data_IF_580268817811
#
_entry.id   IF_580268817811
#
_cell.length_a   1.000
_cell.length_b   1.000
_cell.length_c   1.000
_cell.angle_alpha   90.00
_cell.angle_beta   90.00
_cell.angle_gamma   90.00
#
_symmetry.space_group_name_H-M   'P 1'
#
loop_
_entity.id
_entity.type
_entity.pdbx_description
1 polymer ?
#
# COMPACT_ATOMS: atom_id res chain seq x y z
N UNK A 1 28.01 22.53 -48.74
CA UNK A 1 27.20 22.94 -48.56
C UNK A 1 26.16 22.17 -48.06
N UNK A 2 25.14 21.30 -49.07
CA UNK A 2 23.83 20.48 -49.10
C UNK A 2 23.71 19.77 -47.64
N UNK A 3 24.88 19.05 -47.55
CA UNK A 3 24.95 17.97 -46.47
C UNK A 3 24.95 18.62 -44.73
N UNK A 4 25.74 19.85 -44.45
CA UNK A 4 25.58 20.63 -43.33
C UNK A 4 23.74 21.06 -43.06
N UNK A 5 23.36 21.96 -44.46
CA UNK A 5 21.89 22.19 -44.23
C UNK A 5 20.78 21.35 -44.03
N UNK A 6 20.72 20.03 -44.36
CA UNK A 6 20.41 19.19 -44.19
C UNK A 6 20.23 18.24 -42.36
N UNK A 7 21.56 18.17 -42.05
CA UNK A 7 21.89 18.37 -40.35
C UNK A 7 21.25 18.86 -39.56
N UNK A 8 20.94 20.21 -40.51
CA UNK A 8 20.15 21.45 -38.83
C UNK A 8 19.02 21.26 -39.09
N UNK A 9 18.44 21.28 -40.29
CA UNK A 9 16.72 20.55 -40.28
C UNK A 9 16.69 19.23 -39.72
N UNK A 10 17.41 18.49 -39.59
CA UNK A 10 17.19 17.31 -38.83
C UNK A 10 16.88 17.33 -37.65
N UNK A 11 18.18 18.04 -37.06
CA UNK A 11 17.91 18.44 -35.55
C UNK A 11 17.26 19.22 -35.20
N UNK A 12 16.78 20.04 -35.97
CA UNK A 12 15.45 21.14 -35.57
C UNK A 12 14.25 20.34 -35.09
N UNK A 13 14.08 19.54 -36.62
CA UNK A 13 12.90 18.57 -36.25
C UNK A 13 12.55 17.78 -34.77
N UNK A 14 14.42 16.75 -34.53
CA UNK A 14 14.25 16.56 -33.39
C UNK A 14 13.94 17.01 -32.06
N UNK A 15 14.84 18.39 -31.69
CA UNK A 15 14.04 19.05 -30.82
C UNK A 15 12.36 19.40 -30.80
N UNK A 16 12.26 19.98 -31.81
CA UNK A 16 10.51 20.03 -32.01
C UNK A 16 10.06 19.01 -31.66
N UNK A 17 10.21 17.76 -31.94
CA UNK A 17 9.23 16.34 -31.60
C UNK A 17 9.54 16.13 -30.31
N UNK A 18 10.90 16.31 -30.03
CA UNK A 18 10.91 15.96 -28.14
C UNK A 18 10.64 17.31 -27.84
N UNK A 19 10.57 18.53 -27.47
CA UNK A 19 9.80 19.58 -27.46
C UNK A 19 7.73 18.78 -26.99
N UNK A 20 7.66 18.57 -28.20
CA UNK A 20 5.75 18.51 -27.91
C UNK A 20 5.73 16.92 -27.23
N UNK A 21 7.21 16.23 -27.31
CA UNK A 21 6.76 14.70 -26.50
C UNK A 21 7.19 14.58 -24.98
N UNK A 22 7.50 16.01 -24.81
CA UNK A 22 8.04 16.66 -23.35
C UNK A 22 6.49 17.32 -22.63
N UNK A 23 6.14 17.97 -23.62
CA UNK A 23 5.09 18.92 -23.67
C UNK A 23 3.94 18.37 -23.11
N UNK A 24 3.46 17.15 -24.45
CA UNK A 24 1.76 16.25 -24.37
C UNK A 24 2.01 14.95 -24.02
N UNK A 25 3.32 14.32 -23.94
CA UNK A 25 3.36 13.23 -23.97
C UNK A 25 3.50 12.75 -22.43
N UNK A 26 4.04 13.44 -21.56
CA UNK A 26 4.11 12.64 -20.24
C UNK A 26 3.14 13.20 -19.69
N UNK A 27 2.23 12.38 -18.91
CA UNK A 27 1.72 13.16 -18.16
C UNK A 27 2.52 12.41 -16.52
N UNK A 28 2.41 13.76 -15.45
CA UNK A 28 2.71 13.55 -14.09
C UNK A 28 2.59 12.66 -13.44
N UNK A 29 3.51 12.46 -12.62
CA UNK A 29 2.88 11.18 -11.28
C UNK A 29 1.67 12.53 -10.47
N UNK A 30 0.63 11.87 -9.71
CA UNK A 30 0.29 13.26 -8.60
C UNK A 30 0.84 13.48 -7.78
N UNK A 31 0.97 14.59 -7.44
CA UNK A 31 1.53 15.15 -6.40
C UNK A 31 0.69 15.60 -5.01
N UNK A 32 0.77 14.84 -3.73
CA UNK A 32 0.16 14.93 -2.59
C UNK A 32 0.50 15.59 -1.28
N UNK A 33 -0.26 16.01 -0.80
CA UNK A 33 0.23 17.20 0.69
C UNK A 33 1.14 16.19 1.86
N UNK A 34 2.41 16.41 2.43
CA UNK A 34 3.19 15.51 3.27
C UNK A 34 2.71 16.24 4.94
N UNK A 35 2.15 17.08 4.81
CA UNK A 35 1.68 17.83 6.28
C UNK A 35 0.35 16.72 6.86
N UNK A 36 0.47 16.29 8.00
CA UNK A 36 0.04 15.16 8.45
C UNK A 36 -1.25 16.43 9.20
N UNK A 37 -2.67 15.70 8.61
CA UNK A 37 -3.82 16.39 9.31
C UNK A 37 -4.19 16.31 11.05
N UNK A 38 -4.25 16.42 11.80
CA UNK A 38 -4.96 16.55 13.34
C UNK A 38 -6.24 15.83 13.40
N UNK A 39 -7.05 15.49 12.00
CA UNK A 39 -7.87 14.89 11.71
C UNK A 39 -7.72 13.24 11.97
N UNK A 40 -6.46 13.06 11.24
CA UNK A 40 -6.40 11.40 10.65
C UNK A 40 -5.38 10.95 12.42
N UNK A 41 -5.85 9.96 12.85
CA UNK A 41 -5.51 9.18 13.92
C UNK A 41 -5.66 7.43 13.71
N UNK A 42 -5.04 7.02 14.65
CA UNK A 42 -4.94 5.78 14.47
C UNK A 42 -3.49 5.07 14.07
N UNK A 43 -3.18 3.53 13.92
CA UNK A 43 -1.80 2.99 12.90
C UNK A 43 -2.67 2.16 11.78
N UNK A 44 -1.51 2.32 10.74
CA UNK A 44 -1.99 1.83 9.32
C UNK A 44 -1.04 0.27 9.27
N UNK A 45 -1.58 -1.04 9.42
CA UNK A 45 -0.35 -2.27 9.16
C UNK A 45 -0.55 -2.50 7.61
N UNK A 46 1.16 -2.71 7.28
CA UNK A 46 1.17 -2.53 6.19
C UNK A 46 2.08 -4.00 6.19
N UNK A 47 1.86 -4.76 4.59
CA UNK A 47 2.87 -6.20 4.48
C UNK A 47 4.16 -5.02 3.83
N UNK A 48 5.21 -5.68 3.85
CA UNK A 48 6.33 -5.15 3.01
C UNK A 48 7.55 -5.91 2.77
N UNK A 49 7.62 -6.87 1.63
CA UNK A 49 8.44 -7.67 1.09
C UNK A 49 10.43 -6.33 1.24
N UNK A 50 10.83 -6.79 2.12
CA UNK A 50 12.22 -6.47 1.92
C UNK A 50 13.15 -7.46 1.32
N UNK A 51 14.00 -6.51 0.00
CA UNK A 51 14.54 -6.74 -1.30
C UNK A 51 16.02 -6.53 -1.08
N UNK A 52 16.92 -7.31 -1.26
CA UNK A 52 18.44 -7.02 -1.63
C UNK A 52 18.62 -5.31 -2.53
N UNK A 53 19.36 -4.84 -2.26
CA UNK A 53 19.26 -3.69 -2.60
C UNK A 53 20.24 -3.76 -3.66
N UNK A 54 20.52 -4.80 -4.82
CA UNK A 54 20.55 -5.01 -6.00
C UNK A 54 20.80 -4.02 -7.18
N UNK A 55 22.04 -3.29 -7.34
CA UNK A 55 22.41 -2.67 -8.30
C UNK A 55 22.12 -2.92 -9.57
N UNK A 56 22.62 -4.19 -9.79
CA UNK A 56 22.56 -4.99 -11.06
C UNK A 56 22.07 -5.85 -11.30
N UNK A 57 21.65 -6.27 -12.94
CA UNK A 57 20.48 -7.78 -12.80
C UNK A 57 21.44 -9.08 -12.43
N UNK A 58 20.88 -9.89 -11.61
CA UNK A 58 19.59 -10.36 -11.98
C UNK A 58 18.22 -9.28 -11.11
N UNK A 59 17.40 -9.71 -11.05
CA UNK A 59 16.33 -8.97 -10.02
C UNK A 59 16.47 -9.45 -8.10
N UNK A 60 16.13 -8.00 -7.57
CA UNK A 60 16.29 -8.36 -6.29
C UNK A 60 15.90 -9.62 -5.97
N UNK A 61 16.77 -9.86 -4.52
CA UNK A 61 16.00 -11.44 -4.11
C UNK A 61 15.37 -11.28 -2.71
N UNK A 62 14.23 -11.56 -2.94
CA UNK A 62 13.17 -11.36 -1.20
C UNK A 62 14.23 -11.90 -0.42
N UNK A 63 14.28 -11.29 1.05
CA UNK A 63 15.61 -11.43 2.27
C UNK A 63 14.53 -12.05 3.20
N UNK A 64 13.56 -11.00 2.94
CA UNK A 64 12.08 -11.30 3.79
C UNK A 64 10.86 -10.42 3.35
N UNK A 65 9.75 -11.03 4.03
CA UNK A 65 8.42 -10.50 4.53
C UNK A 65 8.07 -10.34 6.01
N UNK A 66 7.73 -8.54 5.85
CA UNK A 66 7.44 -8.46 7.31
C UNK A 66 6.08 -7.47 7.55
N UNK A 67 5.19 -7.60 8.25
CA UNK A 67 4.50 -6.31 8.78
C UNK A 67 4.80 -5.40 9.61
N UNK A 68 4.32 -4.99 9.22
CA UNK A 68 5.16 -3.36 9.56
C UNK A 68 3.29 -2.10 10.34
N UNK A 69 3.77 -1.39 11.13
CA UNK A 69 2.96 -0.62 11.70
C UNK A 69 3.63 0.36 11.78
N UNK A 70 2.56 2.13 11.30
CA UNK A 70 2.78 3.52 11.33
C UNK A 70 1.73 3.74 12.05
N UNK A 71 2.57 4.65 13.55
CA UNK A 71 1.41 5.50 14.26
C UNK A 71 1.30 7.05 13.61
N UNK A 72 0.03 6.92 13.20
CA UNK A 72 -0.23 8.53 12.52
C UNK A 72 -0.79 9.43 13.48
N UNK A 73 -1.11 9.10 14.68
CA UNK A 73 -1.70 10.25 15.67
C UNK A 73 -0.90 11.20 16.26
N UNK A 74 0.64 11.25 15.73
CA UNK A 74 1.40 11.68 16.36
C UNK A 74 1.97 12.80 15.54
N UNK A 75 2.61 13.41 15.63
CA UNK A 75 3.50 14.82 15.02
C UNK A 75 4.69 14.34 14.11
N UNK A 76 5.58 13.39 15.11
CA UNK A 76 6.16 12.82 14.76
C UNK A 76 5.76 11.01 14.38
N UNK A 77 5.57 10.81 12.68
CA UNK A 77 4.92 9.39 12.83
C UNK A 77 6.28 8.67 12.88
N UNK A 78 6.17 7.18 13.34
CA UNK A 78 6.77 6.22 13.85
C UNK A 78 5.99 4.94 13.49
N UNK A 79 7.22 4.87 12.35
CA UNK A 79 7.12 3.13 12.02
C UNK A 79 8.08 2.24 13.08
N UNK A 80 7.19 0.76 13.14
CA UNK A 80 7.55 -0.21 13.84
C UNK A 80 7.30 -1.52 12.80
N UNK A 81 9.01 -1.82 13.30
CA UNK A 81 8.35 -3.54 12.77
C UNK A 81 7.47 -4.38 13.38
N UNK A 82 6.55 -4.87 13.31
CA UNK A 82 5.59 -5.94 14.34
C UNK A 82 6.32 -7.20 14.01
N UNK A 83 6.30 -7.66 12.84
CA UNK A 83 6.74 -9.92 12.73
C UNK A 83 7.28 -9.83 11.34
N UNK A 84 8.29 -10.48 10.89
CA UNK A 84 8.80 -10.85 9.96
C UNK A 84 8.17 -12.67 9.99
N UNK A 85 8.55 -12.72 8.50
CA UNK A 85 8.62 -14.43 8.36
C UNK A 85 9.52 -14.88 9.18
N UNK A 86 10.67 -14.41 9.19
CA UNK A 86 11.78 -15.11 10.02
C UNK A 86 11.89 -15.19 11.29
N UNK A 87 10.91 -14.39 11.59
CA UNK A 87 10.66 -14.48 13.42
C UNK A 87 9.28 -15.66 14.05
N UNK A 88 9.21 -16.33 12.65
CA UNK A 88 7.69 -17.58 12.73
C UNK A 88 8.09 -18.63 12.28
N UNK A 89 10.00 -19.11 11.99
CA UNK A 89 10.01 -19.98 11.40
C UNK A 89 10.13 -21.64 12.73
N UNK A 90 10.05 -20.60 14.03
CA UNK A 90 9.57 -22.16 14.50
C UNK A 90 8.63 -22.47 14.47
N UNK A 91 7.40 -22.31 14.20
CA UNK A 91 6.20 -22.47 13.82
C UNK A 91 5.96 -23.59 12.80
N UNK A 92 6.35 -22.85 11.32
CA UNK A 92 6.70 -23.31 10.09
C UNK A 92 7.34 -22.42 9.05
N UNK A 93 7.66 -22.81 7.79
CA UNK A 93 8.28 -22.12 6.75
C UNK A 93 6.93 -21.65 5.63
N UNK A 94 5.95 -22.58 6.04
CA UNK A 94 4.29 -21.99 4.75
C UNK A 94 3.87 -21.20 5.79
N UNK A 95 4.33 -19.84 6.03
CA UNK A 95 3.63 -18.47 6.52
C UNK A 95 3.05 -18.03 5.53
N UNK A 96 1.14 -17.42 5.91
CA UNK A 96 0.72 -16.77 4.92
C UNK A 96 0.31 -15.33 5.25
N UNK A 97 1.44 -15.21 5.30
CA UNK A 97 1.70 -12.98 5.84
C UNK A 97 0.58 -12.56 4.77
N UNK A 98 0.59 -12.80 3.69
CA UNK A 98 -0.57 -11.91 3.02
C UNK A 98 -1.93 -12.15 3.52
N UNK A 99 -2.36 -13.08 3.62
CA UNK A 99 -3.99 -13.76 3.89
C UNK A 99 -4.25 -12.77 5.99
N UNK A 100 -2.80 -12.43 6.61
CA UNK A 100 -2.99 -11.43 7.37
C UNK A 100 -4.50 -10.70 8.05
N UNK A 101 -4.76 -11.20 9.10
CA UNK A 101 -6.24 -10.26 9.92
C UNK A 101 -6.21 -9.48 10.58
N UNK A 102 -6.74 -8.40 11.11
CA UNK A 102 -6.82 -7.63 12.48
C UNK A 102 -8.48 -8.08 13.54
N UNK A 103 -7.95 -8.35 14.52
CA UNK A 103 -9.08 -9.08 15.12
C UNK A 103 -9.67 -8.31 16.48
N UNK A 104 -10.82 -8.23 16.91
CA UNK A 104 -11.27 -6.67 17.40
C UNK A 104 -10.43 -6.18 18.47
N UNK A 105 -9.49 -7.11 19.12
CA UNK A 105 -8.70 -6.58 19.81
C UNK A 105 -7.60 -5.95 19.22
N UNK A 106 -7.59 -6.08 17.56
CA UNK A 106 -5.88 -5.27 17.17
C UNK A 106 -5.05 -5.74 17.57
N UNK A 107 -5.30 -7.79 17.80
CA UNK A 107 -3.67 -8.18 17.19
C UNK A 107 -4.06 -8.50 15.68
N UNK A 108 -2.86 -9.51 15.14
CA UNK A 108 -2.64 -9.96 14.17
C UNK A 108 -3.07 -11.50 14.15
N UNK A 109 -4.00 -11.71 13.26
CA UNK A 109 -3.80 -13.12 12.79
C UNK A 109 -3.13 -13.73 11.41
N UNK A 110 -2.63 -14.69 11.89
CA UNK A 110 -1.75 -15.05 10.70
C UNK A 110 -2.28 -16.55 10.51
N UNK A 111 -2.03 -16.66 9.32
CA UNK A 111 -2.50 -18.34 9.20
C UNK A 111 -1.10 -19.29 8.42
N UNK A 112 -1.30 -20.37 8.82
CA UNK A 112 0.07 -21.05 8.37
C UNK A 112 -0.18 -22.45 8.49
N UNK A 113 0.62 -23.45 7.58
CA UNK A 113 0.54 -24.71 7.27
C UNK A 113 1.51 -25.54 8.31
N UNK A 114 0.63 -26.31 9.32
CA UNK A 114 1.38 -27.18 10.22
C UNK A 114 2.04 -28.51 9.15
N UNK A 115 2.69 -28.19 8.80
CA UNK A 115 3.76 -30.34 8.84
C UNK A 115 3.33 -30.90 9.67
N UNK A 116 3.67 -30.58 10.43
CA UNK A 116 3.53 -32.03 12.01
C UNK A 116 2.32 -32.50 11.95
N UNK A 117 0.77 -31.27 12.12
CA UNK A 117 -0.07 -32.03 12.15
C UNK A 117 -0.91 -32.04 10.71
N UNK A 118 -0.27 -31.60 9.64
CA UNK A 118 -0.62 -31.44 8.23
C UNK A 118 -2.59 -30.83 7.87
N UNK A 119 -1.72 -29.81 8.96
CA UNK A 119 -3.33 -28.77 8.84
C UNK A 119 -3.44 -27.18 8.84
N UNK A 120 -4.06 -26.41 8.78
CA UNK A 120 -3.69 -24.95 8.63
C UNK A 120 -4.14 -24.57 10.24
N UNK A 121 -2.93 -24.08 10.59
CA UNK A 121 -3.08 -23.50 12.00
C UNK A 121 -3.02 -21.41 11.89
N UNK A 122 -3.29 -21.02 13.00
CA UNK A 122 -3.46 -19.58 13.00
C UNK A 122 -2.22 -19.28 13.95
N UNK A 123 -1.88 -18.11 14.41
CA UNK A 123 -0.97 -17.42 15.24
C UNK A 123 -1.66 -16.18 15.47
N UNK A 124 -1.34 -16.06 16.75
CA UNK A 124 -2.34 -14.28 17.18
C UNK A 124 -1.10 -13.44 17.78
N UNK A 125 -0.76 -12.63 17.25
CA UNK A 125 0.63 -11.55 17.53
C UNK A 125 -0.49 -10.51 18.26
N UNK A 126 -0.27 -10.44 19.73
CA UNK A 126 -0.62 -9.07 20.42
C UNK A 126 0.84 -7.57 19.54
N UNK A 127 0.46 -6.63 19.11
CA UNK A 127 0.40 -5.75 18.48
C UNK A 127 1.00 -4.33 19.55
N UNK A 128 0.76 -4.72 20.56
CA UNK A 128 1.41 -3.67 21.83
C UNK A 128 2.51 -5.12 22.31
N UNK A 129 3.06 -5.80 22.46
CA UNK A 129 3.72 -6.62 23.52
C UNK A 129 4.50 -7.26 22.30
N UNK A 130 4.29 -7.49 21.37
CA UNK A 130 4.81 -8.53 20.54
C UNK A 130 4.63 -10.17 20.81
N UNK A 131 4.12 -10.36 21.45
CA UNK A 131 3.79 -11.65 22.02
C UNK A 131 2.97 -12.32 21.36
N UNK A 132 3.70 -14.05 20.50
CA UNK A 132 3.18 -14.72 19.91
C UNK A 132 2.45 -15.78 20.61
N UNK A 133 0.94 -16.58 20.34
CA UNK A 133 0.20 -17.26 20.63
C UNK A 133 -0.68 -18.18 19.56
N UNK A 134 0.25 -19.48 19.54
CA UNK A 134 -0.82 -20.18 18.91
C UNK A 134 -2.51 -20.45 19.35
N UNK A 135 -3.22 -19.81 18.44
CA UNK A 135 -4.54 -20.00 18.47
C UNK A 135 -5.18 -21.16 18.42
N UNK A 136 -5.55 -21.97 19.18
CA UNK A 136 -6.11 -23.25 19.54
C UNK A 136 -7.46 -23.33 18.50
N UNK A 137 -7.71 -24.16 17.27
CA UNK A 137 -8.54 -24.15 16.46
C UNK A 137 -8.70 -23.57 15.29
N UNK A 138 -9.68 -24.14 14.97
CA UNK A 138 -10.26 -23.35 13.35
C UNK A 138 -10.66 -21.88 13.49
N UNK A 139 -9.79 -20.83 13.72
CA UNK A 139 -10.16 -19.64 13.58
C UNK A 139 -11.03 -19.04 12.50
N UNK A 140 -12.19 -19.33 12.75
CA UNK A 140 -13.35 -18.23 11.96
C UNK A 140 -12.74 -16.87 11.47
N UNK A 141 -12.58 -16.99 10.45
CA UNK A 141 -11.78 -16.04 9.28
C UNK A 141 -13.40 -14.52 9.53
N UNK A 142 -12.75 -13.86 9.77
CA UNK A 142 -13.83 -12.72 9.21
C UNK A 142 -13.18 -12.72 7.71
N UNK A 143 -13.76 -12.69 6.54
CA UNK A 143 -14.08 -12.55 5.33
C UNK A 143 -13.10 -11.51 5.26
N UNK A 144 -11.41 -11.54 4.42
CA UNK A 144 -10.77 -10.23 4.17
C UNK A 144 -11.83 -9.35 3.17
N UNK A 145 -12.95 -9.51 2.83
CA UNK A 145 -13.59 -8.48 2.32
C UNK A 145 -13.88 -7.17 3.01
N UNK A 146 -14.21 -8.06 4.34
CA UNK A 146 -14.55 -7.16 5.77
C UNK A 146 -13.70 -6.15 5.75
N UNK A 147 -12.62 -5.49 5.61
CA UNK A 147 -11.63 -4.89 4.97
C UNK A 147 -12.30 -3.21 3.76
N UNK A 148 -13.08 -3.90 2.87
CA UNK A 148 -13.62 -3.20 1.72
C UNK A 148 -14.92 -2.53 2.50
N UNK A 149 -15.46 -3.54 3.15
CA UNK A 149 -16.63 -2.99 3.88
C UNK A 149 -16.91 -2.15 4.97
N UNK A 150 -16.76 -0.80 5.32
CA UNK A 150 -17.37 -0.13 6.47
C UNK A 150 -18.52 -0.18 7.17
N UNK A 151 -18.37 0.23 8.44
CA UNK A 151 -19.60 -0.16 9.15
C UNK A 151 -20.64 0.50 9.09
N UNK A 152 -21.15 1.36 8.29
CA UNK A 152 -22.01 2.14 6.89
C UNK A 152 -22.33 0.98 6.01
N UNK A 153 -21.73 0.11 5.88
CA UNK A 153 -21.82 -0.87 4.70
C UNK A 153 -21.50 -0.29 3.56
N UNK A 154 -20.49 0.84 2.77
CA UNK A 154 -19.99 1.22 1.90
C UNK A 154 -18.35 0.00 1.26
N UNK A 155 -18.57 -0.32 0.48
CA UNK A 155 -17.64 -1.20 -0.74
C UNK A 155 -16.21 -0.43 -0.82
N UNK A 156 -15.07 -0.48 -0.77
CA UNK A 156 -14.42 0.46 -1.54
C UNK A 156 -14.40 -0.36 -2.60
N UNK A 157 -14.06 0.36 -3.78
CA UNK A 157 -13.85 -0.82 -4.89
C UNK A 157 -12.53 -0.32 -5.36
N UNK A 158 -12.00 -1.34 -5.47
CA UNK A 158 -10.39 -2.06 -5.61
C UNK A 158 -10.20 -1.11 -7.65
N UNK A 159 -8.77 -0.91 -7.91
CA UNK A 159 -8.95 -0.22 -9.14
C UNK A 159 -9.15 -0.70 -10.40
N UNK A 160 -9.07 -2.25 -10.51
CA UNK A 160 -9.87 -3.21 -11.29
C UNK A 160 -11.27 -3.19 -11.96
N UNK A 161 -11.95 -2.83 -10.48
CA UNK A 161 -13.43 -2.72 -10.64
C UNK A 161 -13.87 -1.32 -11.02
N UNK A 162 -13.36 -0.37 -11.29
CA UNK A 162 -13.05 0.91 -12.09
C UNK A 162 -11.95 1.24 -13.19
N UNK A 163 -11.17 0.17 -13.43
CA UNK A 163 -10.90 0.46 -14.62
C UNK A 163 -11.18 0.40 -16.26
N UNK A 164 -11.83 1.46 -16.45
CA UNK A 164 -11.80 1.85 -17.93
C UNK A 164 -10.30 1.96 -18.62
N UNK A 165 -9.92 0.73 -19.36
CA UNK A 165 -8.53 0.94 -19.76
C UNK A 165 -8.30 1.91 -20.57
N UNK A 166 -8.68 2.53 -20.82
CA UNK A 166 -8.43 3.58 -22.07
C UNK A 166 -8.42 5.40 -21.11
N UNK A 167 -8.77 5.02 -19.79
CA UNK A 167 -8.26 6.49 -18.70
C UNK A 167 -7.54 6.62 -18.33
N UNK A 168 -6.76 8.05 -18.68
CA UNK A 168 -5.55 8.28 -17.90
C UNK A 168 -5.82 9.43 -16.70
N UNK A 169 -6.51 8.03 -15.80
CA UNK A 169 -7.18 9.01 -14.59
C UNK A 169 -7.17 7.67 -12.97
N UNK A 170 -6.27 8.26 -12.39
CA UNK A 170 -6.24 7.24 -11.20
C UNK A 170 -6.93 7.74 -9.89
N UNK A 171 -8.31 7.14 -9.67
CA UNK A 171 -9.05 7.44 -8.49
C UNK A 171 -9.83 6.57 -7.05
N UNK A 172 -10.33 7.03 -6.45
CA UNK A 172 -10.66 6.25 -5.46
C UNK A 172 -11.72 6.25 -5.41
N UNK A 173 -12.84 5.12 -4.96
CA UNK A 173 -14.40 5.06 -5.58
C UNK A 173 -14.94 4.17 -4.38
N UNK A 174 -16.08 4.26 -4.04
CA UNK A 174 -16.93 3.56 -3.13
C UNK A 174 -18.37 3.37 -3.34
N UNK A 175 -18.97 1.95 -3.22
CA UNK A 175 -20.37 1.89 -3.61
C UNK A 175 -20.90 1.62 -1.95
N UNK A 176 -22.07 2.25 -2.25
CA UNK A 176 -23.19 2.52 -1.56
C UNK A 176 -24.24 2.28 -1.90
N UNK A 177 -24.97 0.95 -1.38
CA UNK A 177 -26.26 0.73 -2.38
C UNK A 177 -25.83 -0.08 -3.69
N UNK A 178 -26.62 0.84 -4.49
CA UNK A 178 -26.68 0.88 -6.14
C UNK A 178 -25.52 1.77 -6.66
N UNK A 179 -25.04 3.07 -5.92
CA UNK A 179 -24.36 3.99 -6.39
C UNK A 179 -22.83 4.03 -6.16
N UNK A 180 -22.13 4.71 -7.12
CA UNK A 180 -20.79 4.54 -6.64
C UNK A 180 -20.48 6.05 -6.75
N UNK A 181 -19.69 6.34 -5.45
CA UNK A 181 -19.35 7.62 -4.85
C UNK A 181 -17.70 7.81 -5.51
N UNK A 182 -17.42 8.76 -6.27
CA UNK A 182 -15.52 9.26 -6.42
C UNK A 182 -15.23 9.98 -4.91
N UNK A 183 -14.45 9.58 -4.22
CA UNK A 183 -14.11 10.04 -3.58
C UNK A 183 -13.00 10.95 -4.00
N UNK A 184 -12.01 10.91 -4.79
CA UNK A 184 -10.70 11.06 -5.33
C UNK A 184 -10.35 10.79 -6.75
N UNK A 185 -10.00 11.56 -8.30
CA UNK A 185 -9.76 11.66 -9.36
C UNK A 185 -8.82 12.51 -9.38
N UNK A 186 -7.85 12.15 -10.32
CA UNK A 186 -6.45 12.67 -10.88
C UNK A 186 -6.38 12.31 -12.24
N UNK A 187 -5.55 13.27 -13.14
CA UNK A 187 -4.84 12.72 -14.38
C UNK A 187 -3.75 11.78 -13.66
N UNK A 188 -3.08 10.98 -14.56
CA UNK A 188 -2.30 9.98 -14.03
C UNK A 188 -1.60 8.91 -14.98
N UNK A 189 -0.30 8.78 -15.29
CA UNK A 189 0.39 7.66 -16.34
C UNK A 189 -0.58 6.76 -16.22
N UNK A 190 -0.88 5.75 -17.42
CA UNK A 190 -2.01 4.97 -17.41
C UNK A 190 -1.51 3.29 -16.62
N UNK A 191 -0.38 3.34 -15.96
CA UNK A 191 0.38 2.42 -15.31
C UNK A 191 0.41 2.86 -13.83
N UNK A 192 -0.26 3.67 -13.54
CA UNK A 192 -0.76 4.63 -11.80
C UNK A 192 -1.91 4.26 -11.64
N UNK A 193 -2.08 3.60 -10.62
CA UNK A 193 -3.30 3.02 -9.58
C UNK A 193 -3.42 2.73 -8.05
N UNK A 194 -4.28 2.70 -7.72
CA UNK A 194 -4.15 2.46 -6.27
C UNK A 194 -4.46 0.80 -5.88
N UNK A 195 -3.87 -0.03 -5.39
CA UNK A 195 -2.87 -1.50 -5.33
C UNK A 195 -4.20 -1.73 -4.17
N UNK A 196 -4.48 -1.35 -3.39
CA UNK A 196 -4.70 -1.25 -2.46
C UNK A 196 -5.25 -0.52 -1.42
N UNK A 197 -6.95 -0.63 -1.19
CA UNK A 197 -7.64 0.22 -0.29
C UNK A 197 -8.13 -0.44 1.30
N UNK A 198 -7.67 0.49 2.20
CA UNK A 198 -8.69 -0.13 3.78
C UNK A 198 -9.34 1.07 4.04
N UNK A 199 -10.30 0.78 4.84
CA UNK A 199 -11.13 2.25 5.19
C UNK A 199 -10.49 2.67 6.48
N UNK A 200 -10.37 3.30 7.45
CA UNK A 200 -10.22 3.96 9.29
C UNK A 200 -11.27 3.06 9.46
N UNK A 201 -11.17 2.89 10.70
CA UNK A 201 -12.05 2.44 12.15
C UNK A 201 -13.77 3.13 11.85
N UNK A 202 -13.51 4.59 11.38
CA UNK A 202 -14.45 5.30 11.69
C UNK A 202 -15.74 5.41 10.15
N UNK A 203 -14.87 4.84 9.03
CA UNK A 203 -15.41 4.81 7.72
C UNK A 203 -15.00 6.20 7.13
N UNK A 204 -14.55 7.24 7.80
CA UNK A 204 -14.19 8.54 7.52
C UNK A 204 -13.28 8.82 6.33
N UNK A 205 -12.51 8.21 6.43
CA UNK A 205 -10.99 8.04 5.76
C UNK A 205 -10.57 7.12 5.15
N UNK A 206 -9.88 6.92 3.92
CA UNK A 206 -9.65 6.01 3.48
C UNK A 206 -7.91 6.22 3.01
N UNK A 207 -7.30 4.55 3.49
CA UNK A 207 -5.96 4.94 3.55
C UNK A 207 -5.81 4.04 1.89
N UNK A 208 -4.61 4.36 1.01
CA UNK A 208 -4.48 3.40 -0.27
C UNK A 208 -3.28 3.34 -0.30
N UNK A 209 -2.53 2.12 -1.30
CA UNK A 209 -1.03 2.27 -1.22
C UNK A 209 -1.27 2.00 -3.41
N UNK A 210 -0.47 3.32 -3.40
CA UNK A 210 -0.18 3.29 -4.80
C UNK A 210 0.99 2.71 -5.46
N UNK A 211 1.21 2.84 -7.23
CA UNK A 211 1.94 1.82 -7.57
C UNK A 211 3.28 2.44 -7.17
N UNK A 212 3.89 3.55 -6.74
CA UNK A 212 4.86 3.98 -6.38
C UNK A 212 5.40 4.00 -5.09
N UNK A 213 4.66 3.09 -4.47
CA UNK A 213 4.71 2.38 -3.07
C UNK A 213 4.81 3.74 -2.11
N UNK A 214 3.53 4.35 -2.23
CA UNK A 214 3.77 5.40 -1.65
C UNK A 214 1.98 5.18 -0.55
N UNK A 215 2.13 5.12 0.32
CA UNK A 215 0.51 5.20 1.58
C UNK A 215 0.09 6.76 0.81
N UNK A 216 -1.24 6.79 0.68
CA UNK A 216 -1.86 7.59 0.88
C UNK A 216 -2.97 8.11 1.61
N UNK A 217 -3.82 8.68 2.36
CA UNK A 217 -4.85 9.21 3.42
C UNK A 217 -5.60 9.74 2.55
N UNK A 218 -7.14 9.36 2.62
CA UNK A 218 -7.82 10.27 2.04
C UNK A 218 -9.04 10.70 2.57
N UNK A 219 -9.74 11.84 2.41
CA UNK A 219 -11.04 12.32 3.16
C UNK A 219 -12.24 11.70 2.39
N UNK A 220 -13.34 10.91 2.78
CA UNK A 220 -14.29 10.80 2.07
C UNK A 220 -15.22 11.77 2.14
N UNK A 221 -15.56 13.17 2.79
CA UNK A 221 -16.16 14.24 2.81
C UNK A 221 -14.94 15.05 2.66
N UNK A 222 -14.11 15.30 1.56
CA UNK A 222 -12.72 15.80 1.28
C UNK A 222 -13.08 16.75 2.34
N UNK A 223 -12.79 16.80 3.54
CA UNK A 223 -12.32 17.80 4.85
C UNK A 223 -11.08 18.32 4.58
N UNK A 224 -9.88 17.39 3.75
CA UNK A 224 -8.87 17.60 3.75
C UNK A 224 -8.34 17.14 2.24
N UNK A 225 -7.35 18.11 1.72
CA UNK A 225 -6.66 17.32 0.48
C UNK A 225 -6.10 15.99 1.11
N UNK A 226 -5.70 15.45 -0.20
CA UNK A 226 -4.92 13.40 -0.14
C UNK A 226 -3.44 13.98 0.49
N UNK A 227 -2.93 13.30 1.58
CA UNK A 227 -2.09 13.16 2.40
C UNK A 227 -1.22 12.04 2.06
N UNK A 228 0.53 11.82 1.65
CA UNK A 228 1.14 11.28 1.55
C UNK A 228 1.65 10.99 2.90
N UNK A 229 2.23 9.69 3.26
CA UNK A 229 2.50 9.03 4.43
C UNK A 229 4.54 9.19 4.19
N UNK A 230 4.65 9.97 4.72
CA UNK A 230 6.19 10.59 4.50
C UNK A 230 7.13 9.02 5.73
N UNK A 231 7.78 8.08 4.65
CA UNK A 231 8.51 6.96 5.47
C UNK A 231 10.12 7.79 5.82
N UNK A 232 10.41 8.30 5.21
CA UNK A 232 12.05 8.48 4.70
C UNK A 232 12.58 9.36 6.42
N UNK A 233 12.06 9.74 6.92
CA UNK A 233 12.48 10.28 8.14
C UNK A 233 12.19 9.48 9.28
N UNK A 234 11.90 7.90 8.86
CA UNK A 234 11.33 6.99 10.26
C UNK A 234 11.13 5.79 9.96
N UNK A 235 12.36 5.19 8.90
CA UNK A 235 12.48 3.44 8.61
C UNK A 235 12.93 2.76 9.50
N UNK A 236 12.62 1.70 10.36
CA UNK A 236 13.34 1.08 11.00
C UNK A 236 14.82 0.68 10.56
N UNK A 237 15.56 1.00 11.36
CA UNK A 237 17.33 0.98 10.92
C UNK A 237 17.45 -0.45 10.55
N UNK A 238 17.09 -1.61 11.31
CA UNK A 238 16.85 -2.45 10.58
C UNK A 238 17.54 -3.37 9.56
N UNK A 239 16.83 -2.64 8.41
CA UNK A 239 16.51 -2.67 6.60
C UNK A 239 17.78 -1.64 6.03
N UNK A 240 18.02 -0.24 6.92
CA UNK A 240 18.54 0.55 6.07
C UNK A 240 19.24 0.30 4.71
N UNK A 241 20.27 -0.53 4.54
CA UNK A 241 20.75 -0.92 3.16
C UNK A 241 19.66 -2.15 2.25
N UNK A 242 18.54 -2.47 2.31
CA UNK A 242 17.96 -3.20 2.00
C UNK A 242 16.41 -2.19 1.51
N UNK A 243 16.31 -2.70 0.10
CA UNK A 243 14.73 -2.16 -0.04
C UNK A 243 13.62 -2.21 0.63
N UNK A 244 12.50 -1.28 0.65
CA UNK A 244 11.32 -2.06 1.21
C UNK A 244 10.28 -1.92 0.08
N UNK A 245 9.75 -2.93 -0.28
CA UNK A 245 8.27 -3.00 -1.04
C UNK A 245 7.34 -3.36 -0.54
N UNK A 246 6.47 -2.00 -0.54
CA UNK A 246 4.86 -2.49 0.52
C UNK A 246 4.04 -3.18 -0.79
N UNK A 247 3.86 -4.57 -0.36
CA UNK A 247 2.74 -5.83 -1.06
C UNK A 247 1.15 -4.99 -0.85
N UNK A 248 0.98 -4.46 0.34
CA UNK A 248 -0.61 -4.30 0.74
C UNK A 248 -0.47 -3.57 1.81
N UNK A 249 -1.81 -2.93 1.90
CA UNK A 249 -2.37 -2.51 3.14
C UNK A 249 -3.26 -3.60 3.93
N UNK A 250 -2.70 -3.85 5.44
CA UNK A 250 -3.30 -5.40 6.02
C UNK A 250 -5.03 -4.47 6.46
N UNK A 251 -4.94 -2.94 7.06
CA UNK A 251 -5.55 -2.46 7.83
C UNK A 251 -5.59 -1.36 8.47
N UNK A 252 -6.56 -0.59 8.89
CA UNK A 252 -6.40 0.78 9.82
C UNK A 252 -6.77 0.00 11.74
N UNK A 253 -5.58 0.41 12.52
CA UNK A 253 -6.67 0.47 13.61
C UNK A 253 -6.49 1.63 14.49
N UNK A 254 -7.66 1.66 15.56
CA UNK A 254 -7.17 3.20 16.56
C UNK A 254 -6.48 2.94 17.46
#
# INVERSE_FOLDING_TARGET
MKKKSTLIKSLVILLFSVLLVALFGVVPLPEYNTKVNSAISGSIFYMVEIESSNLIPPAPDILDQCIFKINISVEDMVEKKVICTSDLYEYSYNIYLNDTEIDANQNLIIRYWDNSSDVEMALTIDTKNIDIKPSVGSVKSPNRDMYKVNYFGEKLLNSWDMREANTRTAGVYFQKNSEIIEVFSVEAPTNYYFESLVWSPDGQSIAALDTENEIIIFSKSKTFDPIKLNFDSYSSLEFADDEKVIYQIIGWSN
#
